data_IF_494826932146
#
_entry.id   IF_494826932146
#
_cell.length_a   1.000
_cell.length_b   1.000
_cell.length_c   1.000
_cell.angle_alpha   90.00
_cell.angle_beta   90.00
_cell.angle_gamma   90.00
#
_symmetry.space_group_name_H-M   'P 1'
#
loop_
_entity.id
_entity.type
_entity.pdbx_description
1 polymer ?
#
# COMPACT_ATOMS: atom_id res chain seq x y z
N UNK A 1 -55.30 -22.74 56.06
CA UNK A 1 -53.58 -23.09 56.10
C UNK A 1 -53.67 -23.56 54.22
N UNK A 2 -53.02 -22.83 53.69
CA UNK A 2 -51.74 -22.53 53.46
C UNK A 2 -50.91 -23.65 53.50
N UNK A 3 -50.00 -23.66 52.83
CA UNK A 3 -49.39 -22.53 51.22
C UNK A 3 -49.45 -23.51 50.05
N UNK A 4 -49.58 -23.23 48.97
CA UNK A 4 -48.76 -22.14 47.95
C UNK A 4 -47.22 -22.87 47.87
N UNK A 5 -46.73 -22.36 46.87
CA UNK A 5 -47.01 -21.44 45.28
C UNK A 5 -46.28 -23.00 44.18
N UNK A 6 -46.14 -22.72 42.70
CA UNK A 6 -46.26 -21.66 42.25
C UNK A 6 -44.93 -21.69 41.46
N UNK A 7 -44.84 -21.59 40.09
CA UNK A 7 -43.82 -21.54 39.40
C UNK A 7 -43.23 -22.64 39.06
N UNK A 8 -42.35 -22.36 37.31
CA UNK A 8 -42.71 -21.54 36.36
C UNK A 8 -42.26 -22.33 35.14
N UNK A 9 -42.66 -22.93 34.19
CA UNK A 9 -41.97 -22.36 32.85
C UNK A 9 -40.70 -22.61 31.72
N UNK A 10 -41.23 -22.57 30.67
CA UNK A 10 -39.46 -22.01 29.65
C UNK A 10 -38.55 -23.63 29.86
N UNK A 11 -38.73 -24.01 28.54
CA UNK A 11 -38.05 -23.72 27.31
C UNK A 11 -37.08 -24.26 26.81
N UNK A 12 -36.76 -24.51 25.85
CA UNK A 12 -35.40 -24.85 24.29
C UNK A 12 -34.79 -26.21 24.29
N UNK A 13 -35.39 -27.39 24.16
CA UNK A 13 -35.32 -28.43 23.23
C UNK A 13 -34.29 -28.11 22.13
N UNK A 14 -33.14 -27.61 22.50
CA UNK A 14 -32.29 -26.91 20.88
C UNK A 14 -30.62 -27.00 21.55
N UNK A 15 -30.44 -28.35 22.33
CA UNK A 15 -28.79 -28.26 22.55
C UNK A 15 -28.36 -29.36 22.97
N UNK A 16 -28.97 -31.11 22.59
CA UNK A 16 -28.02 -32.08 22.64
C UNK A 16 -27.34 -32.09 22.06
N UNK A 17 -27.71 -32.15 20.60
CA UNK A 17 -26.49 -32.41 19.53
C UNK A 17 -25.01 -31.78 20.16
N UNK A 18 -25.14 -30.48 20.23
CA UNK A 18 -23.94 -29.74 19.84
C UNK A 18 -22.63 -30.05 20.85
N UNK A 19 -23.60 -30.36 22.17
CA UNK A 19 -22.75 -31.32 23.70
C UNK A 19 -22.09 -32.25 23.28
N UNK A 20 -22.76 -33.33 22.50
CA UNK A 20 -22.73 -35.02 22.17
C UNK A 20 -21.45 -34.58 21.31
N UNK A 21 -21.29 -33.61 19.89
CA UNK A 21 -20.25 -33.71 19.32
C UNK A 21 -19.20 -33.28 20.13
N UNK A 22 -19.23 -31.60 20.74
CA UNK A 22 -18.18 -31.13 21.67
C UNK A 22 -17.81 -32.19 22.85
N UNK A 23 -18.11 -32.69 23.30
CA UNK A 23 -18.47 -33.98 24.46
C UNK A 23 -17.52 -35.73 24.19
N UNK A 24 -16.83 -35.46 23.26
CA UNK A 24 -16.14 -36.47 22.55
C UNK A 24 -17.04 -37.80 22.40
N UNK A 25 -18.00 -38.16 22.29
CA UNK A 25 -18.72 -39.08 21.72
C UNK A 25 -18.37 -39.69 20.21
N UNK A 26 -18.51 -38.75 19.44
CA UNK A 26 -18.12 -38.72 18.33
C UNK A 26 -16.67 -39.21 18.38
N UNK A 27 -15.87 -38.63 18.59
CA UNK A 27 -13.90 -38.73 18.81
C UNK A 27 -14.30 -40.04 19.42
N UNK A 28 -14.84 -40.64 20.27
CA UNK A 28 -14.93 -42.25 20.86
C UNK A 28 -15.57 -43.09 19.93
N UNK A 29 -15.81 -42.90 19.12
CA UNK A 29 -16.41 -44.04 17.98
C UNK A 29 -15.37 -44.24 17.27
N UNK A 30 -15.55 -45.83 16.83
CA UNK A 30 -14.20 -46.94 16.15
C UNK A 30 -14.03 -46.12 15.16
N UNK A 31 -15.32 -45.41 14.56
CA UNK A 31 -14.87 -44.81 13.15
C UNK A 31 -14.41 -43.41 12.84
N UNK A 32 -13.95 -42.83 14.51
CA UNK A 32 -13.77 -41.15 14.31
C UNK A 32 -11.88 -41.52 14.77
N UNK A 33 -11.81 -42.82 15.33
CA UNK A 33 -9.93 -42.90 16.13
C UNK A 33 -9.43 -43.52 14.53
N UNK A 34 -10.50 -44.39 13.45
CA UNK A 34 -9.61 -44.33 12.41
C UNK A 34 -9.36 -43.51 11.52
N UNK A 35 -9.96 -42.25 11.26
CA UNK A 35 -9.87 -40.79 10.87
C UNK A 35 -9.19 -39.83 11.49
N UNK A 36 -9.01 -40.39 12.87
CA UNK A 36 -7.70 -39.24 13.13
C UNK A 36 -6.34 -38.87 12.23
N UNK A 37 -5.59 -39.92 11.61
CA UNK A 37 -4.58 -39.15 11.02
C UNK A 37 -4.93 -38.84 9.64
N UNK A 38 -5.90 -38.66 9.12
CA UNK A 38 -6.74 -37.41 8.22
C UNK A 38 -6.81 -36.13 8.56
N UNK A 39 -7.56 -36.02 10.28
CA UNK A 39 -7.73 -34.99 10.61
C UNK A 39 -6.35 -34.07 10.54
N UNK A 40 -5.11 -34.85 11.05
CA UNK A 40 -4.19 -34.53 11.46
C UNK A 40 -3.38 -33.94 9.90
N UNK A 41 -3.59 -34.47 9.23
CA UNK A 41 -3.33 -34.20 7.83
C UNK A 41 -3.92 -32.82 7.50
N UNK A 42 -5.12 -32.52 7.52
CA UNK A 42 -6.14 -31.22 7.37
C UNK A 42 -5.56 -30.21 7.98
N UNK A 43 -5.36 -30.65 10.03
CA UNK A 43 -4.63 -29.45 10.51
C UNK A 43 -2.96 -29.19 9.88
N UNK A 44 -2.56 -30.14 9.65
CA UNK A 44 -1.41 -29.85 8.93
C UNK A 44 -1.24 -28.71 7.60
N UNK A 45 -1.86 -29.00 6.66
CA UNK A 45 -2.74 -28.25 5.29
C UNK A 45 -3.05 -26.85 5.84
N UNK A 46 -3.26 -26.89 6.67
CA UNK A 46 -3.89 -25.93 7.91
C UNK A 46 -3.03 -24.13 8.20
N UNK A 47 -1.73 -25.48 8.96
CA UNK A 47 -0.84 -24.73 9.16
C UNK A 47 0.05 -24.29 7.83
N UNK A 48 0.18 -25.08 7.04
CA UNK A 48 1.25 -24.77 5.76
C UNK A 48 0.38 -23.14 5.53
N UNK A 49 -0.94 -23.56 5.15
CA UNK A 49 -1.74 -22.34 4.34
C UNK A 49 -1.35 -21.15 5.20
N UNK A 50 -1.35 -21.05 6.55
CA UNK A 50 -1.36 -19.78 7.61
C UNK A 50 0.09 -19.46 7.42
N UNK A 51 1.39 -20.44 6.83
CA UNK A 51 2.87 -19.82 6.93
C UNK A 51 2.98 -19.54 5.67
N UNK A 52 2.41 -19.81 4.84
CA UNK A 52 2.38 -19.30 3.63
C UNK A 52 2.06 -17.86 3.17
N UNK A 53 0.67 -17.51 3.89
CA UNK A 53 0.06 -16.45 4.22
C UNK A 53 0.70 -15.01 4.89
N UNK A 54 1.12 -15.41 5.77
CA UNK A 54 2.29 -15.27 6.96
C UNK A 54 3.90 -14.73 5.96
N UNK A 55 3.70 -15.22 5.10
CA UNK A 55 5.39 -15.14 3.93
C UNK A 55 4.29 -13.85 2.79
N UNK A 56 3.48 -13.99 2.58
CA UNK A 56 3.14 -13.35 1.47
C UNK A 56 3.12 -11.44 2.33
N UNK A 57 2.42 -12.03 3.48
CA UNK A 57 2.28 -10.25 4.07
C UNK A 57 3.62 -9.71 4.10
N UNK A 58 4.18 -10.42 4.66
CA UNK A 58 6.03 -9.67 4.59
C UNK A 58 6.30 -8.87 3.20
N UNK A 59 6.18 -9.88 2.07
CA UNK A 59 6.71 -8.88 1.36
C UNK A 59 5.57 -8.32 0.48
N UNK A 60 4.58 -8.08 0.52
CA UNK A 60 3.62 -7.15 0.52
C UNK A 60 3.97 -5.64 0.71
N UNK A 61 4.32 -5.39 2.53
CA UNK A 61 4.96 -4.48 3.33
C UNK A 61 6.22 -4.41 2.29
N UNK A 62 7.20 -4.86 2.25
CA UNK A 62 8.55 -4.72 1.09
C UNK A 62 8.30 -3.73 0.33
N UNK A 63 7.52 -4.71 -0.64
CA UNK A 63 6.71 -4.00 -2.17
C UNK A 63 6.27 -2.76 -2.12
N UNK A 64 4.98 -2.01 -1.02
CA UNK A 64 4.72 -1.02 -0.26
C UNK A 64 5.63 0.12 -0.27
N UNK A 65 6.99 -0.35 0.44
CA UNK A 65 8.55 0.49 0.47
C UNK A 65 8.75 1.16 -0.57
N UNK A 66 8.98 0.11 -1.02
CA UNK A 66 9.75 0.14 -2.36
C UNK A 66 8.93 1.04 -3.26
N UNK A 67 7.97 1.07 -3.89
CA UNK A 67 7.07 1.70 -4.42
C UNK A 67 7.50 2.67 -3.99
N UNK A 68 6.84 3.47 -2.81
CA UNK A 68 7.17 4.70 -1.90
C UNK A 68 7.86 5.26 -2.73
N UNK A 69 9.39 4.77 -2.71
CA UNK A 69 10.81 5.43 -3.19
C UNK A 69 10.75 5.63 -4.14
N UNK A 70 10.29 5.02 -5.10
CA UNK A 70 9.98 5.09 -6.82
C UNK A 70 8.97 6.39 -6.99
N UNK A 71 8.17 6.68 -5.77
CA UNK A 71 7.36 7.90 -5.66
C UNK A 71 8.01 9.10 -5.47
N UNK A 72 8.77 9.05 -4.53
CA UNK A 72 9.73 10.33 -3.79
C UNK A 72 10.37 10.22 -4.96
N UNK A 73 11.56 9.65 -5.46
CA UNK A 73 12.27 9.64 -6.50
C UNK A 73 12.01 10.28 -7.89
N UNK A 74 10.62 10.11 -8.40
CA UNK A 74 9.94 10.93 -9.02
C UNK A 74 9.70 12.38 -9.39
N UNK A 75 9.29 12.59 -7.33
CA UNK A 75 8.80 13.35 -7.57
C UNK A 75 9.95 14.78 -6.90
N UNK A 76 11.12 14.27 -6.27
CA UNK A 76 12.74 14.66 -6.18
C UNK A 76 13.16 14.98 -7.98
N UNK A 77 13.05 14.77 -8.88
CA UNK A 77 13.60 14.71 -9.95
C UNK A 77 12.58 15.84 -10.87
N UNK A 78 11.61 15.92 -10.58
CA UNK A 78 10.54 16.80 -11.23
C UNK A 78 10.79 18.43 -10.31
N UNK A 79 11.27 17.96 -8.97
CA UNK A 79 11.29 19.43 -8.15
C UNK A 79 12.99 19.71 -9.19
N UNK A 80 13.54 19.30 -9.00
CA UNK A 80 15.07 19.57 -9.48
C UNK A 80 15.19 19.98 -10.45
N UNK A 81 14.14 19.00 -11.81
CA UNK A 81 14.26 20.37 -12.47
C UNK A 81 13.70 21.45 -12.75
N UNK A 82 12.15 21.74 -12.27
CA UNK A 82 11.65 23.08 -12.11
C UNK A 82 12.88 24.03 -11.50
N UNK A 83 13.24 23.72 -10.66
CA UNK A 83 14.14 24.21 -10.10
C UNK A 83 15.21 25.34 -10.91
N UNK A 84 16.01 24.19 -11.88
CA UNK A 84 16.85 24.48 -12.58
C UNK A 84 16.13 25.67 -13.38
N UNK A 85 14.70 24.82 -14.19
CA UNK A 85 13.91 26.05 -14.64
C UNK A 85 13.97 27.39 -14.42
N UNK A 86 13.29 27.15 -12.84
CA UNK A 86 13.14 28.59 -12.44
C UNK A 86 14.34 29.75 -12.56
N UNK A 87 15.72 28.90 -11.97
CA UNK A 87 17.34 29.82 -12.33
C UNK A 87 17.68 30.27 -13.60
N UNK A 88 17.08 29.34 -14.59
CA UNK A 88 17.21 29.75 -16.04
C UNK A 88 15.89 30.56 -16.49
N UNK A 89 15.06 31.12 -15.73
CA UNK A 89 14.08 31.69 -16.16
C UNK A 89 14.97 32.97 -16.35
N UNK A 90 14.08 33.68 -18.10
CA UNK A 90 14.89 35.28 -18.35
C UNK A 90 14.57 35.74 -18.10
N UNK A 91 13.33 35.78 -16.78
CA UNK A 91 12.92 37.17 -16.01
C UNK A 91 13.81 37.03 -14.61
N UNK A 92 13.98 35.89 -14.17
CA UNK A 92 14.91 35.57 -12.68
C UNK A 92 16.74 36.49 -13.37
N UNK A 93 16.93 35.39 -14.37
CA UNK A 93 18.32 36.31 -15.07
C UNK A 93 18.04 37.61 -15.22
N UNK A 94 17.29 38.32 -16.05
CA UNK A 94 17.00 39.23 -16.21
C UNK A 94 17.44 40.46 -14.36
N UNK A 95 16.44 40.05 -13.67
CA UNK A 95 16.53 40.63 -12.15
C UNK A 95 18.21 40.36 -12.09
N UNK A 96 18.52 39.17 -11.45
CA UNK A 96 19.61 39.09 -11.70
C UNK A 96 21.09 39.86 -12.33
N UNK A 97 20.49 40.12 -13.37
CA UNK A 97 21.44 41.00 -13.89
C UNK A 97 21.12 42.39 -13.73
N UNK A 98 20.65 43.10 -13.71
CA UNK A 98 19.93 44.07 -12.76
C UNK A 98 20.68 44.34 -11.35
N UNK A 99 20.38 43.50 -10.55
CA UNK A 99 20.55 43.76 -9.15
C UNK A 99 22.46 43.36 -9.36
N UNK A 100 22.56 42.54 -10.05
CA UNK A 100 24.61 42.69 -10.69
C UNK A 100 25.20 43.86 -11.12
N UNK A 101 24.13 45.26 -11.49
CA UNK A 101 24.89 46.33 -11.99
C UNK A 101 25.33 46.36 -13.39
N UNK A 102 25.06 45.15 -13.94
CA UNK A 102 25.19 45.21 -15.81
C UNK A 102 24.03 45.77 -16.08
N UNK A 103 24.65 46.73 -16.97
CA UNK A 103 23.58 47.46 -17.73
C UNK A 103 22.93 46.80 -18.78
N UNK A 104 22.50 45.67 -18.65
CA UNK A 104 22.12 44.65 -20.02
C UNK A 104 19.97 44.68 -19.77
N UNK A 105 19.97 45.21 -21.13
CA UNK A 105 18.58 45.48 -21.53
C UNK A 105 18.09 44.17 -22.15
N UNK A 106 17.23 43.24 -21.64
CA UNK A 106 16.55 41.84 -22.83
C UNK A 106 15.91 42.41 -24.17
N UNK A 107 16.79 41.93 -24.91
CA UNK A 107 16.68 42.35 -26.64
C UNK A 107 14.95 41.83 -27.14
N UNK A 108 14.46 43.01 -27.12
CA UNK A 108 12.82 42.92 -27.15
C UNK A 108 12.32 42.77 -28.59
N UNK A 109 13.67 42.81 -29.84
CA UNK A 109 13.37 42.99 -31.35
C UNK A 109 14.47 41.02 -31.48
N UNK A 110 13.77 40.72 -32.18
CA UNK A 110 14.87 39.12 -32.73
C UNK A 110 15.70 39.58 -33.49
N UNK A 111 16.92 38.42 -33.39
CA UNK A 111 18.00 39.09 -34.29
C UNK A 111 18.10 38.68 -35.72
N UNK A 112 18.10 40.22 -36.34
CA UNK A 112 18.67 40.18 -37.71
C UNK A 112 19.89 39.68 -38.40
N UNK A 113 19.42 38.56 -39.44
CA UNK A 113 20.45 38.31 -40.24
C UNK A 113 21.43 39.43 -41.29
N UNK A 114 22.18 39.44 -40.58
CA UNK A 114 23.47 40.61 -41.43
C UNK A 114 23.65 39.78 -42.81
N UNK A 115 22.86 40.32 -43.79
CA UNK A 115 23.55 39.92 -45.32
C UNK A 115 24.79 40.60 -45.83
N UNK A 116 25.94 40.32 -45.14
CA UNK A 116 27.00 41.06 -45.80
C UNK A 116 27.23 40.67 -47.06
N UNK A 117 26.94 41.73 -48.08
CA UNK A 117 27.95 41.84 -49.83
C UNK A 117 29.11 41.88 -49.63
N UNK A 118 29.71 40.88 -49.81
CA UNK A 118 31.39 40.25 -50.01
C UNK A 118 31.70 42.16 -50.81
N UNK A 119 32.38 43.26 -50.98
CA UNK A 119 33.24 44.03 -51.33
C UNK A 119 34.28 43.29 -52.03
N UNK A 120 33.53 43.71 -53.69
CA UNK A 120 33.83 43.10 -54.92
C UNK A 120 35.71 43.78 -54.96
N UNK A 121 36.77 43.09 -55.33
CA UNK A 121 38.09 43.64 -55.03
C UNK A 121 38.38 44.36 -56.24
#
# INVERSE_FOLDING_TARGET
MSEETGHIDKGKKGRPILKSFLGGSILASEKALSQIPFVLFIVFLFILIIANRYWSEKTLTEMEAVQDSIKELRASSVTFETELMRMNRPSEIANKVYDGGLDLVEPQEPPRRLSVEKLKK
#
